data_IF_045018775302
#
_entry.id   IF_045018775302
#
_cell.length_a   1.000
_cell.length_b   1.000
_cell.length_c   1.000
_cell.angle_alpha   90.00
_cell.angle_beta   90.00
_cell.angle_gamma   90.00
#
_symmetry.space_group_name_H-M   'P 1'
#
loop_
_entity.id
_entity.type
_entity.pdbx_description
1 polymer ?
#
# COMPACT_ATOMS: atom_id res chain seq x y z
N UNK A 1 10.85 -68.52 -35.81
CA UNK A 1 11.15 -68.16 -36.31
C UNK A 1 9.46 -67.31 -37.28
N UNK A 2 8.87 -68.54 -37.29
CA UNK A 2 7.47 -68.28 -37.74
C UNK A 2 6.84 -67.23 -37.17
N UNK A 3 6.45 -66.93 -35.95
CA UNK A 3 6.39 -65.55 -35.25
C UNK A 3 6.88 -64.16 -35.18
N UNK A 4 8.21 -64.28 -35.11
CA UNK A 4 9.00 -63.16 -35.41
C UNK A 4 8.65 -62.76 -37.24
N UNK A 5 8.48 -63.48 -37.82
CA UNK A 5 8.32 -63.27 -39.23
C UNK A 5 6.65 -62.68 -39.36
N UNK A 6 5.73 -62.84 -38.74
CA UNK A 6 4.54 -62.38 -38.38
C UNK A 6 4.42 -61.04 -38.01
N UNK A 7 5.21 -60.68 -36.95
CA UNK A 7 5.51 -59.72 -36.22
C UNK A 7 6.01 -58.57 -37.35
N UNK A 8 7.17 -58.76 -37.92
CA UNK A 8 7.63 -57.94 -38.88
C UNK A 8 7.13 -57.68 -40.02
N UNK A 9 5.98 -58.46 -40.31
CA UNK A 9 5.09 -58.56 -41.70
C UNK A 9 4.28 -57.88 -41.75
N UNK A 10 3.24 -57.54 -39.90
CA UNK A 10 2.22 -56.75 -40.04
C UNK A 10 2.63 -55.91 -39.26
N UNK A 11 2.16 -54.56 -39.62
CA UNK A 11 2.09 -53.35 -38.58
C UNK A 11 1.54 -52.97 -37.33
N UNK A 12 0.08 -54.10 -37.27
CA UNK A 12 -0.97 -54.54 -36.15
C UNK A 12 -0.57 -55.26 -35.29
N UNK A 13 0.86 -56.33 -35.77
CA UNK A 13 1.14 -57.57 -34.29
C UNK A 13 2.19 -56.77 -34.17
N UNK A 14 3.10 -55.97 -35.20
CA UNK A 14 4.20 -55.03 -34.25
C UNK A 14 3.67 -54.67 -33.15
N UNK A 15 2.17 -53.58 -33.49
CA UNK A 15 2.27 -52.81 -31.95
C UNK A 15 1.39 -53.23 -31.02
N UNK A 16 1.30 -54.43 -31.04
CA UNK A 16 0.55 -55.69 -30.46
C UNK A 16 1.42 -56.42 -29.35
N UNK A 17 2.59 -56.56 -30.37
CA UNK A 17 3.86 -56.95 -29.34
C UNK A 17 4.07 -55.93 -28.54
N UNK A 18 4.72 -54.50 -28.91
CA UNK A 18 5.57 -53.55 -28.51
C UNK A 18 4.28 -53.11 -27.57
N UNK A 19 2.92 -53.16 -27.36
CA UNK A 19 1.16 -52.97 -26.13
C UNK A 19 2.00 -53.89 -25.15
N UNK A 20 2.80 -54.98 -25.52
CA UNK A 20 2.03 -56.03 -24.24
C UNK A 20 3.98 -55.87 -23.61
N UNK A 21 5.22 -55.51 -24.14
CA UNK A 21 6.66 -55.05 -23.75
C UNK A 21 6.23 -53.65 -22.81
N UNK A 22 5.71 -52.76 -23.39
CA UNK A 22 5.27 -51.77 -22.26
C UNK A 22 4.74 -51.38 -21.10
N UNK A 23 3.37 -52.44 -21.24
CA UNK A 23 2.60 -52.73 -20.22
C UNK A 23 3.19 -53.47 -19.44
N UNK A 24 3.96 -54.74 -19.31
CA UNK A 24 4.93 -55.17 -18.82
C UNK A 24 6.25 -54.41 -17.97
N UNK A 25 6.77 -53.45 -18.98
CA UNK A 25 7.86 -52.71 -18.06
C UNK A 25 7.16 -52.08 -17.14
N UNK A 26 5.22 -51.52 -17.27
CA UNK A 26 4.76 -50.40 -16.45
C UNK A 26 4.51 -51.29 -15.34
N UNK A 27 4.34 -52.74 -15.75
CA UNK A 27 3.74 -53.23 -14.38
C UNK A 27 5.18 -53.65 -13.53
N UNK A 28 5.90 -53.75 -14.01
CA UNK A 28 7.44 -54.06 -13.34
C UNK A 28 7.86 -53.03 -12.31
N UNK A 29 7.90 -51.89 -13.07
CA UNK A 29 8.96 -50.48 -12.60
C UNK A 29 8.31 -49.71 -12.53
N UNK A 30 6.56 -49.75 -12.68
CA UNK A 30 5.63 -48.44 -11.79
C UNK A 30 5.94 -47.90 -10.60
N UNK A 31 6.16 -47.06 -10.30
CA UNK A 31 6.27 -46.07 -9.06
C UNK A 31 5.03 -45.36 -8.85
N UNK A 32 4.57 -45.63 -7.58
CA UNK A 32 2.71 -44.57 -7.94
C UNK A 32 3.44 -43.08 -7.42
N UNK A 33 2.94 -42.50 -7.94
CA UNK A 33 2.93 -40.48 -7.91
C UNK A 33 2.98 -40.54 -6.55
N UNK A 34 4.31 -39.66 -6.06
CA UNK A 34 4.68 -38.91 -4.82
C UNK A 34 3.95 -37.58 -4.17
N UNK A 35 3.70 -36.86 -5.85
CA UNK A 35 2.94 -35.60 -5.15
C UNK A 35 1.27 -36.01 -5.50
N UNK A 36 0.60 -34.85 -4.84
CA UNK A 36 -0.71 -34.87 -4.92
C UNK A 36 -1.25 -34.18 -6.16
N UNK A 37 -2.43 -34.59 -7.03
CA UNK A 37 -3.12 -33.29 -7.86
C UNK A 37 -4.01 -32.65 -6.93
N UNK A 38 -3.74 -31.47 -6.48
CA UNK A 38 -5.13 -30.57 -5.58
C UNK A 38 -5.24 -29.96 -6.97
N UNK A 39 -6.37 -29.04 -6.91
CA UNK A 39 -7.17 -28.49 -7.47
C UNK A 39 -6.65 -27.42 -7.79
N UNK A 40 -6.39 -25.99 -8.20
CA UNK A 40 -5.96 -24.70 -8.43
C UNK A 40 -6.94 -23.93 -7.49
N UNK A 41 -6.21 -23.72 -6.37
CA UNK A 41 -7.20 -23.38 -5.38
C UNK A 41 -6.92 -21.48 -6.27
N UNK A 42 -7.82 -21.08 -7.18
CA UNK A 42 -7.19 -19.82 -8.08
C UNK A 42 -7.69 -18.60 -7.03
N UNK A 43 -7.84 -18.35 -5.65
CA UNK A 43 -7.62 -17.80 -4.48
C UNK A 43 -6.36 -17.74 -3.59
N UNK A 44 -5.69 -17.24 -4.69
CA UNK A 44 -4.04 -16.85 -3.85
C UNK A 44 -4.36 -15.34 -3.72
N UNK A 45 -4.78 -15.05 -2.09
CA UNK A 45 -4.37 -13.51 -1.67
C UNK A 45 -3.14 -13.43 -2.13
N UNK A 46 -2.36 -12.34 -3.27
CA UNK A 46 -1.06 -12.49 -3.26
C UNK A 46 -0.43 -11.63 -2.72
N UNK A 47 -1.51 -10.94 -1.44
CA UNK A 47 -0.75 -9.90 -0.12
C UNK A 47 -0.07 -10.82 0.91
N UNK A 48 -0.78 -12.75 0.62
CA UNK A 48 0.39 -13.57 1.49
C UNK A 48 1.48 -13.89 1.07
N UNK A 49 1.94 -13.75 -0.46
CA UNK A 49 3.01 -14.28 -1.28
C UNK A 49 3.85 -12.95 -0.85
N UNK A 50 3.52 -11.94 -0.25
CA UNK A 50 4.55 -10.41 -0.05
C UNK A 50 5.16 -10.21 1.15
N UNK A 51 6.50 -10.48 1.19
CA UNK A 51 7.27 -10.38 2.30
C UNK A 51 6.76 -9.36 3.41
N UNK A 52 6.98 -9.72 4.80
CA UNK A 52 6.41 -8.45 5.42
C UNK A 52 8.35 -7.92 6.04
N UNK A 53 8.33 -6.80 5.36
CA UNK A 53 9.56 -5.71 5.82
C UNK A 53 9.46 -4.78 5.91
N UNK A 54 10.42 -4.09 6.74
CA UNK A 54 10.09 -2.46 7.21
C UNK A 54 11.00 -2.11 5.94
N UNK A 55 10.15 -0.59 5.27
CA UNK A 55 10.57 -0.26 4.36
C UNK A 55 10.68 1.20 4.89
N UNK A 56 11.56 2.22 4.26
CA UNK A 56 10.90 3.98 4.23
C UNK A 56 10.41 4.28 2.91
N UNK A 57 9.49 5.35 3.39
CA UNK A 57 8.64 5.67 2.37
C UNK A 57 8.94 7.38 1.70
N UNK A 58 9.45 7.76 0.77
CA UNK A 58 9.85 9.46 1.00
C UNK A 58 8.84 9.79 0.20
N UNK A 59 8.97 11.10 0.10
CA UNK A 59 7.71 11.73 -0.64
C UNK A 59 8.31 13.45 -0.85
N UNK A 60 8.51 13.94 -1.65
CA UNK A 60 8.78 14.69 -2.27
C UNK A 60 7.48 16.21 -2.52
N UNK A 61 7.98 17.51 -2.44
CA UNK A 61 7.47 18.30 -2.63
C UNK A 61 6.10 18.61 -4.24
N UNK A 62 6.85 18.00 -4.78
CA UNK A 62 6.30 17.57 -6.25
C UNK A 62 5.63 16.59 -6.47
N UNK A 63 5.23 15.93 -5.30
CA UNK A 63 4.45 14.49 -5.47
C UNK A 63 5.04 13.31 -5.92
N UNK A 64 6.28 13.03 -5.92
CA UNK A 64 7.17 11.81 -6.01
C UNK A 64 6.89 11.15 -4.94
N UNK A 65 6.90 10.01 -4.84
CA UNK A 65 6.68 8.70 -4.20
C UNK A 65 7.44 7.85 -4.23
N UNK A 66 8.21 7.05 -2.95
CA UNK A 66 9.07 5.72 -2.76
C UNK A 66 9.01 5.26 -2.20
N UNK A 67 9.19 3.90 -2.44
CA UNK A 67 9.69 2.87 -0.53
C UNK A 67 10.79 2.29 -1.45
N UNK A 68 11.72 2.58 -0.28
CA UNK A 68 12.67 1.39 0.22
C UNK A 68 13.03 0.32 0.89
N UNK A 69 13.74 -0.35 0.88
CA UNK A 69 13.87 -1.55 2.09
C UNK A 69 14.67 -0.85 2.87
N UNK A 70 14.23 -0.55 4.50
CA UNK A 70 15.32 -0.14 5.58
C UNK A 70 16.48 -0.56 5.59
N UNK A 71 16.86 -1.59 4.88
CA UNK A 71 18.03 -2.65 4.97
C UNK A 71 19.36 -1.84 3.76
N UNK A 72 18.53 -1.27 3.09
CA UNK A 72 19.49 -0.34 2.55
C UNK A 72 19.79 1.06 2.60
N UNK A 73 19.31 1.79 3.65
CA UNK A 73 19.94 2.21 4.59
C UNK A 73 20.78 1.88 5.64
N UNK A 74 22.13 1.97 5.00
CA UNK A 74 22.98 1.57 6.29
C UNK A 74 23.48 3.05 7.45
N UNK A 75 23.68 2.70 8.84
CA UNK A 75 24.28 3.70 9.77
C UNK A 75 25.20 4.39 9.64
N UNK A 76 25.38 5.64 9.65
CA UNK A 76 26.73 5.92 9.26
C UNK A 76 27.32 6.36 10.78
N UNK A 77 28.24 5.89 10.75
CA UNK A 77 29.59 6.21 11.31
C UNK A 77 29.95 7.77 11.43
N UNK A 78 30.46 8.13 12.24
CA UNK A 78 30.85 9.28 12.91
C UNK A 78 32.32 9.70 11.75
N UNK A 79 32.50 11.19 10.36
CA UNK A 79 33.07 11.33 9.73
C UNK A 79 32.91 10.30 8.69
N UNK A 80 32.22 9.99 8.19
CA UNK A 80 31.11 9.56 7.01
C UNK A 80 30.37 10.80 5.99
N UNK A 81 30.85 10.91 5.10
CA UNK A 81 30.11 11.34 4.10
C UNK A 81 28.26 11.15 3.95
N UNK A 82 27.23 11.90 3.94
CA UNK A 82 26.23 11.32 4.25
C UNK A 82 25.51 10.71 2.91
N UNK A 83 24.68 9.93 2.73
CA UNK A 83 24.38 9.92 1.87
C UNK A 83 22.77 10.20 1.22
N UNK A 84 22.70 10.85 0.33
CA UNK A 84 21.14 11.06 -0.74
C UNK A 84 20.32 9.74 -0.79
N UNK A 85 19.37 9.96 0.02
CA UNK A 85 18.34 9.51 0.10
C UNK A 85 17.17 9.53 -0.91
N UNK A 86 17.31 10.48 -1.65
CA UNK A 86 16.52 10.43 -2.83
C UNK A 86 17.00 11.65 -3.72
N UNK A 87 17.17 11.47 -5.38
CA UNK A 87 17.09 12.47 -5.86
C UNK A 87 16.31 13.61 -6.68
N UNK A 88 16.45 14.41 -6.43
CA UNK A 88 15.20 15.57 -6.95
C UNK A 88 16.35 16.52 -7.73
N UNK A 89 14.68 16.77 -8.50
CA UNK A 89 15.56 18.31 -9.62
C UNK A 89 16.00 19.48 -8.50
N UNK A 90 16.25 20.28 -9.11
CA UNK A 90 16.77 21.87 -8.59
C UNK A 90 15.46 22.20 -7.20
N UNK A 91 13.99 22.31 -7.67
CA UNK A 91 12.96 22.64 -7.28
C UNK A 91 12.19 21.85 -6.35
N UNK A 92 12.83 20.56 -6.57
CA UNK A 92 11.93 19.46 -5.60
C UNK A 92 12.73 19.10 -4.44
N UNK A 93 12.08 19.15 -2.89
CA UNK A 93 12.43 18.91 -1.80
C UNK A 93 11.72 17.58 -1.40
N UNK A 94 12.47 16.89 -0.42
CA UNK A 94 11.62 15.99 0.80
C UNK A 94 11.07 16.53 0.75
N UNK A 95 9.62 16.47 1.30
CA UNK A 95 8.45 17.04 2.43
C UNK A 95 8.37 16.17 3.49
N UNK A 96 8.04 14.56 3.38
CA UNK A 96 7.74 14.09 4.28
C UNK A 96 8.82 12.57 4.05
N UNK A 97 9.41 11.58 5.16
CA UNK A 97 9.60 10.68 5.18
C UNK A 97 9.36 9.97 6.62
N UNK A 98 9.01 8.56 6.53
CA UNK A 98 8.41 7.91 7.36
C UNK A 98 8.96 6.43 7.27
N UNK A 99 9.01 5.63 8.71
CA UNK A 99 9.13 4.00 8.35
C UNK A 99 7.95 3.32 8.80
N UNK A 100 8.13 1.97 7.45
CA UNK A 100 6.54 1.58 7.30
C UNK A 100 6.66 -0.03 7.39
N UNK A 101 6.13 -1.02 7.47
CA UNK A 101 5.94 -2.23 6.95
C UNK A 101 5.35 -2.34 5.69
N UNK A 102 5.98 -3.09 4.78
CA UNK A 102 5.24 -3.54 3.50
C UNK A 102 3.63 -4.20 3.47
N UNK A 103 2.98 -4.58 4.72
CA UNK A 103 2.05 -4.84 4.84
C UNK A 103 0.67 -3.38 5.33
N UNK A 104 1.25 -2.28 5.96
CA UNK A 104 1.07 -1.06 6.58
C UNK A 104 0.32 -0.41 5.91
N UNK A 105 -1.23 -0.37 6.20
CA UNK A 105 -1.92 0.59 5.27
C UNK A 105 -1.71 2.38 5.10
N UNK A 106 -2.05 2.66 4.42
CA UNK A 106 -1.37 3.86 3.76
C UNK A 106 -2.42 5.00 3.56
N UNK A 107 -2.89 5.75 4.75
CA UNK A 107 -3.83 7.38 4.25
C UNK A 107 -3.69 8.13 2.92
N UNK A 108 -4.17 8.32 1.89
CA UNK A 108 -3.66 9.79 1.82
C UNK A 108 -4.69 10.85 1.36
N UNK A 109 -4.60 12.09 1.82
CA UNK A 109 -5.66 13.14 1.97
C UNK A 109 -5.38 13.95 0.72
N UNK A 110 -6.66 14.16 -0.26
CA UNK A 110 -6.12 14.92 -0.86
C UNK A 110 -6.79 16.51 -0.28
N UNK A 111 -6.46 17.48 -0.92
CA UNK A 111 -6.75 19.10 -0.50
C UNK A 111 -8.62 19.29 -1.01
N UNK A 112 -9.41 18.51 -1.79
CA UNK A 112 -10.40 18.60 -1.64
C UNK A 112 -11.15 17.74 -0.93
N UNK A 113 -10.72 17.41 0.12
CA UNK A 113 -11.75 16.73 0.77
C UNK A 113 -11.51 14.73 0.35
N UNK A 114 -10.90 14.22 -0.40
CA UNK A 114 -10.88 12.80 -0.57
C UNK A 114 -9.81 12.28 0.46
N UNK A 115 -9.75 11.07 1.03
CA UNK A 115 -9.59 9.76 1.33
C UNK A 115 -8.86 8.81 0.26
N UNK A 116 -8.05 8.26 0.28
CA UNK A 116 -7.21 7.14 -0.38
C UNK A 116 -6.40 6.21 0.45
N UNK A 117 -6.95 4.97 0.35
CA UNK A 117 -6.09 4.23 1.32
C UNK A 117 -5.75 2.65 0.24
N UNK A 118 -4.29 2.63 0.35
CA UNK A 118 -3.34 1.74 -0.29
C UNK A 118 -2.53 0.66 0.60
N UNK A 119 -1.82 -0.31 0.59
CA UNK A 119 -1.13 -0.76 1.29
C UNK A 119 0.53 -0.46 0.90
N UNK A 120 1.52 -0.39 1.92
CA UNK A 120 2.76 0.18 1.46
C UNK A 120 3.65 -0.79 0.61
N UNK A 121 3.64 -1.60 0.43
CA UNK A 121 3.80 -2.73 -0.77
C UNK A 121 3.39 -2.33 -2.27
N UNK A 122 2.23 -1.74 -2.27
CA UNK A 122 1.60 -0.91 -3.66
C UNK A 122 2.13 0.43 -4.31
N UNK A 123 3.25 0.91 -3.32
CA UNK A 123 4.12 2.07 -3.28
C UNK A 123 5.42 1.31 -4.01
N UNK A 124 5.46 2.29 -5.39
CA UNK A 124 7.00 1.78 -6.13
C UNK A 124 7.98 1.88 -5.52
N UNK A 125 8.74 1.01 -5.38
CA UNK A 125 10.03 0.66 -5.03
C UNK A 125 10.93 1.40 -5.96
N UNK A 126 12.24 1.70 -4.95
CA UNK A 126 13.16 2.54 -5.90
C UNK A 126 14.22 2.83 -4.83
N UNK A 127 15.36 2.39 -5.48
CA UNK A 127 16.58 2.91 -4.62
C UNK A 127 16.83 3.99 -4.31
N UNK A 128 17.78 4.11 -3.13
CA UNK A 128 18.15 5.06 -2.50
C UNK A 128 18.50 6.51 -3.51
N UNK A 129 18.79 6.32 -4.84
CA UNK A 129 18.90 7.36 -5.52
C UNK A 129 17.88 8.02 -6.21
N UNK A 130 17.01 6.90 -6.65
CA UNK A 130 16.25 7.18 -7.51
C UNK A 130 14.78 8.46 -7.16
N UNK A 131 14.39 8.89 -8.12
CA UNK A 131 13.18 10.02 -7.65
C UNK A 131 12.00 9.42 -7.28
N UNK A 132 11.72 8.32 -7.61
CA UNK A 132 10.46 7.92 -6.88
C UNK A 132 9.61 7.61 -8.53
N UNK A 133 8.34 7.80 -8.05
CA UNK A 133 6.79 7.52 -9.19
C UNK A 133 5.79 8.78 -8.34
N UNK A 134 5.36 9.61 -9.64
CA UNK A 134 4.31 10.58 -9.39
C UNK A 134 2.96 10.02 -8.60
N UNK A 135 2.94 10.60 -7.65
CA UNK A 135 1.84 10.02 -6.91
C UNK A 135 0.46 10.15 -7.67
N UNK A 136 -0.01 10.58 -9.00
CA UNK A 136 -0.94 10.58 -9.60
C UNK A 136 -1.10 9.09 -10.03
N UNK A 137 0.32 8.18 -10.54
CA UNK A 137 -0.06 6.65 -11.25
C UNK A 137 -0.10 6.02 -10.31
N UNK A 138 -0.02 6.27 -9.14
CA UNK A 138 -0.43 5.17 -8.01
C UNK A 138 -1.60 5.60 -7.28
N UNK A 139 -2.21 6.59 -7.53
CA UNK A 139 -3.59 7.23 -6.77
C UNK A 139 -4.62 7.65 -8.02
N UNK A 140 -5.73 7.46 -7.79
CA UNK A 140 -7.02 8.29 -9.17
C UNK A 140 -7.60 9.52 -8.96
N UNK A 141 -6.41 10.38 -8.49
CA UNK A 141 -6.70 11.56 -8.34
C UNK A 141 -6.94 12.58 -9.64
N UNK A 142 -7.49 13.54 -9.88
CA UNK A 142 -7.81 14.04 -10.74
C UNK A 142 -6.79 15.31 -10.83
N UNK A 143 -6.75 16.34 -12.31
CA UNK A 143 -5.70 16.80 -12.72
C UNK A 143 -5.59 18.07 -11.65
N UNK A 144 -6.50 18.19 -10.81
CA UNK A 144 -6.38 19.89 -9.82
C UNK A 144 -6.29 19.28 -8.45
N UNK A 145 -6.02 18.24 -8.10
CA UNK A 145 -6.18 18.00 -6.67
C UNK A 145 -4.53 17.14 -6.28
N UNK A 146 -3.88 18.22 -5.27
CA UNK A 146 -3.15 17.77 -4.28
C UNK A 146 -3.03 16.80 -3.07
N UNK A 147 -2.17 16.35 -2.90
CA UNK A 147 -2.43 15.33 -1.42
C UNK A 147 -1.60 16.79 -0.68
N UNK A 148 -2.89 16.84 0.63
CA UNK A 148 -2.56 17.51 2.17
C UNK A 148 -1.92 16.81 2.89
N UNK A 149 -1.91 15.45 3.16
CA UNK A 149 -1.49 14.58 3.95
C UNK A 149 -1.33 13.27 3.62
N UNK A 150 -0.33 12.64 4.41
CA UNK A 150 -0.05 11.48 3.92
C UNK A 150 0.71 10.64 5.43
N UNK A 151 -0.05 9.69 5.91
CA UNK A 151 0.01 8.92 7.26
C UNK A 151 -0.42 7.45 7.34
N UNK A 152 0.89 6.51 7.30
CA UNK A 152 1.12 5.19 7.97
C UNK A 152 -0.32 4.94 9.02
N UNK A 153 -0.65 3.82 9.24
CA UNK A 153 -1.86 3.37 10.19
C UNK A 153 -1.33 2.26 10.45
N UNK A 154 -1.85 2.01 11.91
CA UNK A 154 -1.56 0.37 12.63
C UNK A 154 -2.23 -0.37 11.69
N UNK A 155 -1.09 -1.68 11.62
CA UNK A 155 -1.76 -2.69 11.03
C UNK A 155 -2.92 -3.26 11.61
N UNK A 156 -3.31 -3.44 12.61
CA UNK A 156 -4.42 -3.76 13.36
C UNK A 156 -5.61 -2.88 12.91
N UNK A 157 -6.56 -3.33 12.40
CA UNK A 157 -7.73 -2.17 12.27
C UNK A 157 -8.67 -2.13 13.69
N UNK A 158 -8.47 -3.02 14.55
CA UNK A 158 -9.07 -3.23 15.87
C UNK A 158 -8.65 -1.94 16.60
N UNK A 159 -7.60 -1.32 16.80
CA UNK A 159 -7.30 -0.33 17.20
C UNK A 159 -7.91 0.95 16.60
N UNK A 160 -7.88 0.88 15.54
CA UNK A 160 -8.36 2.41 15.05
C UNK A 160 -9.59 3.11 15.50
N UNK A 161 -10.42 2.02 16.38
CA UNK A 161 -11.68 2.34 17.12
C UNK A 161 -11.22 3.84 18.32
N UNK A 162 -9.83 3.73 18.45
CA UNK A 162 -9.88 4.39 19.72
C UNK A 162 -8.90 5.42 19.38
N UNK A 163 -8.75 5.64 18.04
CA UNK A 163 -7.83 6.53 17.65
C UNK A 163 -8.77 7.75 16.72
N UNK A 164 -8.47 8.99 16.56
CA UNK A 164 -9.51 10.01 16.38
C UNK A 164 -8.65 10.81 14.68
N UNK A 165 -8.87 10.90 14.17
CA UNK A 165 -8.95 12.14 12.99
C UNK A 165 -8.91 13.18 12.85
N UNK A 166 -8.27 14.01 13.07
CA UNK A 166 -8.18 15.23 13.03
C UNK A 166 -8.12 16.14 11.47
N UNK A 167 -9.04 16.95 10.94
CA UNK A 167 -8.83 17.81 9.98
C UNK A 167 -8.72 19.13 10.18
N UNK A 168 -8.10 19.75 9.58
CA UNK A 168 -8.43 21.48 9.44
C UNK A 168 -8.14 22.03 8.01
N UNK A 169 -8.67 22.84 8.05
CA UNK A 169 -8.85 23.81 6.24
C UNK A 169 -8.42 25.28 6.49
N UNK A 170 -8.04 25.65 5.37
CA UNK A 170 -7.63 26.81 4.83
C UNK A 170 -8.57 27.85 5.46
N UNK A 171 -10.12 27.72 5.49
CA UNK A 171 -10.57 28.81 5.98
C UNK A 171 -10.75 28.74 7.87
N UNK A 172 -9.95 27.93 8.04
CA UNK A 172 -9.87 27.19 9.59
C UNK A 172 -11.19 26.62 10.18
N UNK A 173 -11.80 25.80 9.44
CA UNK A 173 -12.96 25.05 9.59
C UNK A 173 -12.19 23.71 10.32
N UNK A 174 -12.45 22.79 11.49
CA UNK A 174 -12.09 21.93 11.94
C UNK A 174 -12.77 20.98 12.56
N UNK A 175 -12.35 19.27 12.00
CA UNK A 175 -13.69 18.60 12.29
C UNK A 175 -12.71 17.07 12.81
N UNK A 176 -13.34 16.27 13.64
CA UNK A 176 -13.05 15.42 14.47
C UNK A 176 -13.59 14.12 14.00
N UNK A 177 -13.03 13.36 13.55
CA UNK A 177 -13.97 11.30 13.34
C UNK A 177 -12.98 10.35 13.94
N UNK A 178 -13.91 9.42 14.18
CA UNK A 178 -13.06 8.11 14.52
C UNK A 178 -11.98 7.42 12.98
N UNK A 179 -10.91 7.26 13.47
CA UNK A 179 -10.29 6.83 12.35
C UNK A 179 -11.04 5.21 11.63
N UNK A 180 -11.73 4.85 12.81
CA UNK A 180 -12.34 3.35 11.62
C UNK A 180 -13.41 3.97 10.31
N UNK A 181 -14.00 5.16 10.54
CA UNK A 181 -14.48 5.88 9.45
C UNK A 181 -13.83 5.42 7.79
N UNK A 182 -12.65 5.12 8.29
CA UNK A 182 -11.61 4.88 7.08
C UNK A 182 -10.92 3.92 7.07
N UNK A 183 -11.74 2.76 7.51
CA UNK A 183 -11.12 1.12 7.25
C UNK A 183 -11.91 0.79 6.11
N UNK A 184 -13.07 1.08 5.96
CA UNK A 184 -13.37 0.43 4.33
C UNK A 184 -13.51 2.03 3.10
N UNK A 185 -11.98 2.46 2.38
CA UNK A 185 -11.52 3.46 1.33
C UNK A 185 -11.89 3.01 0.21
N UNK A 186 -12.68 2.79 -0.74
CA UNK A 186 -12.53 2.49 -2.44
C UNK A 186 -11.57 2.82 -3.07
N UNK A 187 -11.23 2.46 -4.04
CA UNK A 187 -9.95 2.48 -5.16
C UNK A 187 -10.26 3.73 -5.60
N UNK A 188 -10.91 4.07 -5.94
CA UNK A 188 -11.88 5.69 -6.99
C UNK A 188 -11.66 6.62 -5.16
N UNK A 189 -11.71 6.44 -3.85
CA UNK A 189 -11.55 7.55 -2.99
C UNK A 189 -13.01 7.38 -2.33
N UNK A 190 -12.44 8.56 -1.45
CA UNK A 190 -14.10 8.28 0.02
C UNK A 190 -13.89 9.63 0.28
N UNK A 191 -15.12 10.36 0.36
CA UNK A 191 -14.93 11.75 1.01
C UNK A 191 -14.88 11.70 2.35
N UNK A 192 -13.94 12.42 2.57
CA UNK A 192 -13.34 12.47 4.26
C UNK A 192 -14.38 13.80 4.87
N UNK A 193 -14.45 15.15 4.00
CA UNK A 193 -14.97 15.96 4.77
C UNK A 193 -15.15 16.73 3.45
N UNK A 194 -16.50 17.39 3.81
CA UNK A 194 -16.99 18.03 2.92
C UNK A 194 -16.59 19.48 2.82
N UNK A 195 -16.33 20.39 1.71
CA UNK A 195 -15.86 21.54 1.79
C UNK A 195 -16.70 21.98 1.51
N UNK A 196 -16.34 24.22 1.86
CA UNK A 196 -17.15 24.86 1.16
C UNK A 196 -16.14 25.51 -0.27
N UNK A 197 -16.50 25.87 -1.12
CA UNK A 197 -16.05 26.89 -2.22
C UNK A 197 -14.78 27.36 -1.54
N UNK A 198 -13.73 27.28 -2.51
CA UNK A 198 -12.30 27.95 -2.39
C UNK A 198 -11.80 27.07 -1.09
N UNK A 199 -12.30 26.74 -0.34
CA UNK A 199 -11.64 25.84 1.17
C UNK A 199 -10.86 24.83 0.75
N UNK A 200 -9.57 24.55 1.31
CA UNK A 200 -8.74 23.10 1.34
C UNK A 200 -8.92 22.75 2.71
N UNK A 201 -8.39 21.24 2.46
CA UNK A 201 -7.67 20.85 3.71
C UNK A 201 -6.15 20.64 3.60
N UNK A 202 -5.72 22.01 4.53
CA UNK A 202 -4.12 21.91 5.02
C UNK A 202 -3.53 20.93 5.73
N UNK A 203 -4.07 20.43 6.67
CA UNK A 203 -3.50 18.97 7.55
C UNK A 203 -4.61 17.91 7.83
N UNK A 204 -3.88 16.64 8.21
CA UNK A 204 -5.29 15.93 8.63
C UNK A 204 -3.68 15.85 9.80
N UNK A 205 -4.27 14.99 10.93
CA UNK A 205 -3.22 14.05 12.06
C UNK A 205 -3.97 13.40 13.21
N UNK A 206 -3.82 11.89 13.30
CA UNK A 206 -3.92 11.32 13.85
C UNK A 206 -4.15 12.19 15.30
N UNK A 207 -4.71 11.92 16.52
CA UNK A 207 -4.57 12.41 18.21
C UNK A 207 -5.49 11.39 18.75
N UNK A 208 -5.22 11.42 20.18
CA UNK A 208 -5.99 11.03 21.11
C UNK A 208 -6.79 12.19 21.88
N UNK A 209 -7.49 11.25 22.57
CA UNK A 209 -8.82 12.66 22.99
C UNK A 209 -7.78 13.44 24.01
N UNK A 210 -6.84 12.91 25.15
CA UNK A 210 -6.09 13.67 25.60
C UNK A 210 -5.25 14.51 25.16
N UNK A 211 -4.88 14.69 23.94
CA UNK A 211 -3.67 15.64 23.34
C UNK A 211 -4.31 16.76 22.98
N UNK A 212 -3.80 18.05 23.09
CA UNK A 212 -4.01 19.33 22.69
C UNK A 212 -4.26 20.00 21.14
N UNK A 213 -4.59 20.41 20.35
CA UNK A 213 -4.72 20.84 19.00
C UNK A 213 -4.07 22.08 18.98
N UNK A 214 -3.27 22.28 18.56
CA UNK A 214 -2.77 23.56 18.28
C UNK A 214 -2.89 24.38 16.65
N UNK A 215 -3.67 25.08 16.30
CA UNK A 215 -3.82 25.94 14.80
C UNK A 215 -3.63 27.29 15.09
N UNK A 216 -2.48 27.33 13.62
CA UNK A 216 -1.84 28.79 13.50
C UNK A 216 -2.06 29.32 12.60
N UNK A 217 -2.78 30.69 12.29
CA UNK A 217 -2.74 31.21 11.18
C UNK A 217 -1.93 31.93 10.52
N UNK A 218 -1.75 31.95 9.19
CA UNK A 218 -0.86 32.60 8.36
C UNK A 218 -0.54 34.28 8.95
N UNK A 219 -1.34 35.22 9.76
CA UNK A 219 -1.28 36.43 10.20
C UNK A 219 -0.64 36.18 11.75
N UNK A 220 -0.04 34.88 12.11
CA UNK A 220 0.04 34.54 13.36
C UNK A 220 -0.81 34.42 14.40
N UNK A 221 -2.00 34.75 14.32
CA UNK A 221 -2.60 34.31 15.51
C UNK A 221 -2.86 32.78 15.52
N UNK A 222 -2.48 32.24 17.13
CA UNK A 222 -2.52 31.06 17.30
C UNK A 222 -3.79 30.81 18.43
N UNK A 223 -4.14 28.92 18.33
CA UNK A 223 -5.27 28.93 19.40
C UNK A 223 -5.06 27.49 20.00
N UNK A 224 -4.90 27.41 20.65
CA UNK A 224 -4.77 26.02 21.63
C UNK A 224 -6.10 25.53 22.37
N UNK A 225 -6.40 23.95 21.79
CA UNK A 225 -7.61 23.38 22.45
C UNK A 225 -7.32 22.07 22.54
N UNK A 226 -8.24 21.46 24.15
CA UNK A 226 -7.83 19.99 23.75
C UNK A 226 -9.19 19.58 22.87
N UNK A 227 -8.88 18.14 22.09
CA UNK A 227 -8.72 17.42 21.25
C UNK A 227 -10.30 16.96 21.63
N UNK A 228 -10.65 16.60 23.22
CA UNK A 228 -12.13 16.64 23.77
C UNK A 228 -12.96 17.73 23.50
N UNK A 229 -12.53 18.93 23.38
CA UNK A 229 -13.59 20.38 23.25
C UNK A 229 -14.33 19.76 22.20
N UNK A 230 -13.18 19.56 20.92
CA UNK A 230 -14.09 19.42 19.44
C UNK A 230 -15.21 18.14 19.60
N UNK A 231 -16.36 18.44 18.75
CA UNK A 231 -17.30 17.52 18.68
C UNK A 231 -16.98 16.19 17.45
N UNK A 232 -17.42 15.14 18.11
CA UNK A 232 -16.94 13.93 17.06
C UNK A 232 -18.25 13.73 16.34
N UNK A 233 -17.42 13.77 14.75
CA UNK A 233 -18.58 14.06 13.78
C UNK A 233 -19.08 12.25 13.52
N UNK A 234 -20.58 11.86 13.77
CA UNK A 234 -20.57 11.13 12.73
C UNK A 234 -20.51 11.16 11.31
N UNK A 235 -20.05 10.14 10.33
CA UNK A 235 -20.28 10.24 9.11
C UNK A 235 -19.16 11.65 8.42
N UNK A 236 -19.27 11.43 6.96
CA UNK A 236 -17.96 12.32 6.51
C UNK A 236 -18.59 13.83 5.64
N UNK A 237 -19.71 13.62 5.64
CA UNK A 237 -20.25 14.32 4.92
C UNK A 237 -20.25 15.97 5.42
N UNK A 238 -20.44 16.23 6.35
CA UNK A 238 -20.38 17.83 7.18
C UNK A 238 -18.91 18.66 6.96
N UNK A 239 -19.07 20.17 6.95
CA UNK A 239 -18.16 20.59 6.61
C UNK A 239 -16.83 21.07 7.81
N UNK A 240 -17.81 20.27 9.17
CA UNK A 240 -16.66 21.24 10.73
C UNK A 240 -17.19 21.71 11.27
N UNK A 241 -16.70 22.60 11.93
CA UNK A 241 -16.92 23.62 12.69
C UNK A 241 -15.65 24.90 12.84
#
# INVERSE_FOLDING_TARGET
IIEYNKIINSKKELNKFNINELENIKNKFSVPRRTKIIDAVLNYNIEETIQKESVVISITNQGYIKRSPLSALKAQKRGGKGKSGISTREEDFVVQIFTANTHTPVLFFSTQGLAYKIKAHKIPEGTSTSKGKSIFNILPLKSHHAISSIMPLPEDETEWKNLMVVFATSKGNVRKNTLEDFSNVNNSGKIAMKLDEDDKIIGVKICKEDQDILLSSQLGKCIRFKSKKLRLFKGRSSKGI
#
